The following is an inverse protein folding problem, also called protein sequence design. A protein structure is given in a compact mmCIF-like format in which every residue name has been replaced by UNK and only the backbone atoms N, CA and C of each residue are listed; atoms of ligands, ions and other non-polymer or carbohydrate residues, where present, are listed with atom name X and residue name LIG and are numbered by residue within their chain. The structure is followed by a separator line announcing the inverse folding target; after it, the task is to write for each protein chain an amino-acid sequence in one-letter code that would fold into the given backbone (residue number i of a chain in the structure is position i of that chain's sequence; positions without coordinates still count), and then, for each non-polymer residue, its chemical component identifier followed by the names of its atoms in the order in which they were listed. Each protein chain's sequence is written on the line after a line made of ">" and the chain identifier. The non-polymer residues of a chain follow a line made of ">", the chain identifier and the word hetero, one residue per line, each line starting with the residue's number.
data_IF_794361100992
#
_entry.id   IF_794361100992
#
_cell.length_a   1.000
_cell.length_b   1.000
_cell.length_c   1.000
_cell.angle_alpha   90.00
_cell.angle_beta   90.00
_cell.angle_gamma   90.00
#
_symmetry.space_group_name_H-M   'P 1'
#
loop_
_entity.id
_entity.type
_entity.pdbx_description
1 polymer ?
#
# COMPACT_ATOMS: atom_id res chain seq x y z
N UNK A 1 8.59 -30.81 19.60
CA UNK A 1 9.73 -29.78 19.87
C UNK A 1 10.10 -28.75 19.19
N UNK A 2 9.90 -27.70 20.16
CA UNK A 2 9.82 -26.16 19.53
C UNK A 2 10.83 -25.48 18.63
N UNK A 3 11.10 -25.70 18.05
CA UNK A 3 12.52 -24.53 17.56
C UNK A 3 12.45 -22.87 18.04
N UNK A 4 12.92 -22.53 18.85
CA UNK A 4 13.03 -21.25 19.15
C UNK A 4 13.80 -20.27 17.99
N UNK A 5 13.13 -20.18 17.04
CA UNK A 5 13.99 -18.99 16.10
C UNK A 5 14.47 -17.86 16.96
N UNK A 6 15.64 -18.07 17.40
CA UNK A 6 16.50 -17.22 17.49
C UNK A 6 16.66 -16.09 16.44
N UNK A 7 16.24 -14.39 16.69
CA UNK A 7 16.33 -13.44 15.62
C UNK A 7 17.44 -12.69 16.07
N UNK A 8 18.50 -13.31 15.81
CA UNK A 8 19.72 -12.50 15.61
C UNK A 8 19.37 -10.71 15.48
N UNK A 9 19.40 -10.32 16.95
CA UNK A 9 20.24 -8.85 16.57
C UNK A 9 20.64 -8.38 16.07
N UNK A 10 20.68 -8.02 14.53
CA UNK A 10 21.58 -7.20 13.78
C UNK A 10 21.44 -5.96 14.67
N UNK A 11 23.40 -5.60 15.42
CA UNK A 11 23.05 -4.88 15.74
C UNK A 11 23.67 -3.89 14.49
N UNK A 12 22.82 -2.82 14.59
CA UNK A 12 22.75 -1.89 13.87
C UNK A 12 24.12 -0.72 14.19
N UNK A 13 24.71 -0.72 13.30
CA UNK A 13 25.85 0.97 13.99
C UNK A 13 25.44 1.83 14.48
N UNK A 14 25.67 2.91 14.90
CA UNK A 14 24.80 3.89 15.29
C UNK A 14 24.67 5.31 14.19
N UNK A 15 25.93 4.56 13.26
CA UNK A 15 25.62 5.95 11.81
C UNK A 15 24.27 5.42 10.77
N UNK A 16 24.20 4.12 11.13
CA UNK A 16 23.41 3.92 9.56
C UNK A 16 21.82 3.64 10.91
N UNK A 17 21.98 3.50 12.18
CA UNK A 17 20.53 4.18 12.83
C UNK A 17 19.85 5.16 12.87
N UNK A 18 21.34 6.43 13.18
CA UNK A 18 20.76 7.55 13.06
C UNK A 18 19.96 8.29 11.48
N UNK A 19 20.95 7.80 10.02
CA UNK A 19 20.47 8.40 9.15
C UNK A 19 18.98 7.41 9.05
N UNK A 20 18.84 6.34 9.62
CA UNK A 20 17.37 6.05 8.89
C UNK A 20 16.45 6.78 9.87
N UNK A 21 17.02 6.87 10.59
CA UNK A 21 15.80 8.13 12.01
C UNK A 21 15.41 9.03 11.30
N UNK A 22 17.01 10.07 10.83
CA UNK A 22 16.14 10.72 10.14
C UNK A 22 15.67 10.64 9.21
N UNK A 23 15.84 9.96 8.67
CA UNK A 23 14.97 9.31 6.95
C UNK A 23 13.38 9.68 7.25
N UNK A 24 13.75 8.84 8.47
CA UNK A 24 12.03 8.09 8.98
C UNK A 24 11.40 9.54 9.26
N UNK A 25 12.08 10.04 10.09
CA UNK A 25 11.54 11.91 10.47
C UNK A 25 11.34 12.59 9.49
N UNK A 26 12.24 12.80 8.34
CA UNK A 26 11.95 13.91 7.09
C UNK A 26 10.62 13.43 6.49
N UNK A 27 10.30 11.56 6.08
CA UNK A 27 9.74 11.49 5.45
C UNK A 27 7.85 11.82 6.28
N UNK A 28 7.87 11.63 8.03
CA UNK A 28 7.01 11.51 8.61
C UNK A 28 6.48 12.85 8.32
N UNK A 29 7.65 14.42 8.49
CA UNK A 29 6.93 15.45 8.35
C UNK A 29 6.27 15.97 7.28
N UNK A 30 7.21 15.34 6.14
CA UNK A 30 6.66 15.62 4.62
C UNK A 30 5.27 15.19 4.34
N UNK A 31 4.89 13.83 4.75
CA UNK A 31 4.16 13.28 4.74
C UNK A 31 2.70 14.45 5.38
N UNK A 32 3.09 14.95 6.53
CA UNK A 32 2.09 15.31 7.29
C UNK A 32 1.94 16.90 6.63
N UNK A 33 3.01 17.61 6.31
CA UNK A 33 2.70 18.89 5.91
C UNK A 33 2.02 18.74 4.68
N UNK A 34 2.36 17.82 3.88
CA UNK A 34 1.41 17.75 2.50
C UNK A 34 -0.13 17.36 3.12
N UNK A 35 -0.42 16.99 4.16
CA UNK A 35 -1.88 16.67 4.62
C UNK A 35 -2.45 18.01 4.92
N UNK A 36 -2.01 18.88 5.53
CA UNK A 36 -1.99 20.22 6.41
C UNK A 36 -2.22 20.78 5.02
N UNK A 37 -1.16 21.25 4.46
CA UNK A 37 -1.73 21.93 2.76
C UNK A 37 -2.46 21.44 2.04
N UNK A 38 -2.77 20.09 1.93
CA UNK A 38 -3.96 19.73 1.03
C UNK A 38 -5.08 20.15 1.78
N UNK A 39 -5.20 19.93 2.81
CA UNK A 39 -6.30 20.49 3.89
C UNK A 39 -6.75 22.15 3.60
N UNK A 40 -5.93 22.43 3.73
CA UNK A 40 -6.47 24.15 3.29
C UNK A 40 -6.31 24.52 1.68
N UNK A 41 -5.73 23.79 1.08
CA UNK A 41 -6.25 23.91 -0.53
C UNK A 41 -7.67 23.40 -0.66
N UNK A 42 -8.43 22.70 0.21
CA UNK A 42 -9.63 22.36 -0.11
C UNK A 42 -10.13 23.28 0.54
N UNK A 43 -10.51 23.82 1.76
CA UNK A 43 -11.17 24.46 2.67
C UNK A 43 -10.72 25.97 2.16
N UNK A 44 -10.07 26.59 1.03
CA UNK A 44 -10.06 27.85 0.69
C UNK A 44 -10.56 27.80 -0.57
N UNK A 45 -10.84 25.93 -1.10
CA UNK A 45 -11.65 26.04 -2.65
C UNK A 45 -10.79 25.94 -3.66
N UNK A 46 -9.68 25.94 -3.95
CA UNK A 46 -8.68 25.89 -4.45
C UNK A 46 -8.40 24.30 -5.10
N UNK A 47 -8.63 23.37 -4.23
CA UNK A 47 -8.97 21.80 -4.21
C UNK A 47 -10.48 21.58 -4.35
N UNK A 48 -10.72 20.46 -4.85
CA UNK A 48 -12.76 20.37 -4.83
C UNK A 48 -13.21 19.27 -3.77
N UNK A 49 -11.75 18.90 -3.70
CA UNK A 49 -11.80 17.52 -2.84
C UNK A 49 -10.75 16.47 -2.18
N UNK A 50 -10.76 16.20 -0.98
CA UNK A 50 -9.58 15.86 -0.44
C UNK A 50 -9.89 14.54 0.81
N UNK A 51 -8.69 13.87 0.72
CA UNK A 51 -8.68 12.53 2.10
C UNK A 51 -7.55 12.74 2.43
N UNK A 52 -7.16 13.01 3.89
CA UNK A 52 -5.39 13.17 4.11
C UNK A 52 -5.43 11.96 5.38
N UNK A 53 -4.24 11.71 5.40
CA UNK A 53 -3.50 10.55 6.60
C UNK A 53 -2.76 10.80 7.59
N UNK A 54 -2.80 12.23 8.17
CA UNK A 54 -2.32 13.03 8.93
C UNK A 54 -2.58 12.36 10.10
N UNK A 55 -1.47 12.11 11.27
CA UNK A 55 -1.66 11.30 12.19
C UNK A 55 -1.23 9.70 12.11
N UNK A 56 -1.09 9.53 11.36
CA UNK A 56 -0.58 7.98 10.74
C UNK A 56 0.63 7.55 10.42
N UNK A 57 1.42 8.33 10.24
CA UNK A 57 2.45 8.86 9.75
C UNK A 57 3.59 7.38 10.04
N UNK A 58 3.79 7.44 11.27
CA UNK A 58 4.54 6.11 12.14
C UNK A 58 4.13 5.12 11.88
N UNK A 59 3.32 4.69 12.52
CA UNK A 59 2.61 3.53 11.96
C UNK A 59 2.93 3.02 10.83
N UNK A 60 2.67 4.33 9.58
CA UNK A 60 2.51 3.33 8.38
C UNK A 60 3.85 3.69 7.68
N UNK A 61 5.02 4.40 8.25
CA UNK A 61 6.70 4.21 7.80
C UNK A 61 6.86 2.72 9.03
N UNK A 62 6.28 2.34 9.64
CA UNK A 62 6.61 1.09 10.11
C UNK A 62 6.15 -0.35 9.70
N UNK A 63 5.04 0.29 8.96
CA UNK A 63 4.22 -1.04 8.39
C UNK A 63 5.13 -0.90 7.02
N UNK A 64 5.64 0.01 6.05
CA UNK A 64 6.01 -0.02 4.75
C UNK A 64 7.85 -0.36 5.19
N UNK A 65 8.48 -0.69 6.06
CA UNK A 65 9.50 -1.05 6.38
C UNK A 65 9.49 -2.74 6.06
N UNK A 66 8.06 -3.44 7.12
CA UNK A 66 8.05 -4.92 6.67
C UNK A 66 6.69 -5.50 5.08
N UNK A 67 7.07 -4.76 3.96
CA UNK A 67 6.23 -4.70 3.12
C UNK A 67 7.54 -4.58 2.32
N UNK A 68 7.43 -6.20 1.79
CA UNK A 68 8.41 -6.65 0.68
C UNK A 68 8.19 -7.13 -0.78
N UNK A 69 9.15 -7.09 -1.22
CA UNK A 69 8.93 -7.75 -2.93
C UNK A 69 8.18 -8.56 -2.71
N UNK A 70 7.21 -9.03 -3.59
CA UNK A 70 6.24 -9.67 -3.52
C UNK A 70 4.71 -10.45 -2.69
N UNK A 71 5.03 -8.98 -1.74
CA UNK A 71 3.89 -8.80 -0.93
C UNK A 71 2.57 -8.12 -1.83
N UNK A 72 1.42 -8.03 -0.98
CA UNK A 72 0.59 -7.42 -1.33
C UNK A 72 -0.12 -6.56 -0.34
N UNK A 73 -0.42 -5.26 -0.32
CA UNK A 73 -1.64 -4.41 0.26
C UNK A 73 -2.50 -4.58 -0.64
N UNK A 74 -3.79 -4.76 0.22
CA UNK A 74 -5.17 -4.25 -0.57
C UNK A 74 -5.54 -2.74 0.20
N UNK A 75 -5.16 -1.61 -0.38
CA UNK A 75 -5.20 0.15 -0.16
C UNK A 75 -6.37 0.60 0.29
N UNK A 76 -5.83 1.57 1.08
CA UNK A 76 -6.68 2.54 2.06
C UNK A 76 -6.14 3.46 1.71
N UNK A 77 -7.51 4.44 1.52
CA UNK A 77 -7.24 6.02 0.99
C UNK A 77 -6.32 7.28 1.34
N UNK A 78 -6.05 6.75 2.70
CA UNK A 78 -4.94 7.22 3.95
C UNK A 78 -4.09 7.06 4.27
N UNK A 79 -3.07 6.03 3.28
CA UNK A 79 -2.50 5.06 3.27
C UNK A 79 -0.74 5.78 2.45
N UNK A 80 -0.98 7.29 2.42
CA UNK A 80 -0.05 8.18 1.74
C UNK A 80 1.59 7.41 2.01
N UNK A 81 1.41 7.92 3.28
CA UNK A 81 2.58 7.63 3.98
C UNK A 81 3.59 6.29 3.21
N UNK A 82 2.74 5.53 3.46
CA UNK A 82 2.97 3.70 2.69
C UNK A 82 3.77 4.01 1.59
N UNK A 83 3.03 4.88 0.38
CA UNK A 83 3.15 4.94 -0.64
C UNK A 83 4.37 5.82 -0.77
N UNK A 84 4.58 6.55 -0.23
CA UNK A 84 5.37 8.03 0.07
C UNK A 84 7.12 6.80 0.43
N UNK A 85 6.73 6.38 1.18
CA UNK A 85 7.81 5.15 1.92
C UNK A 85 8.29 3.97 1.20
N UNK A 86 7.81 3.60 0.19
CA UNK A 86 7.85 2.21 -0.73
C UNK A 86 8.45 3.21 -1.78
N UNK A 87 8.25 4.86 -2.33
CA UNK A 87 8.67 5.60 -3.44
C UNK A 87 7.72 5.12 -4.83
N UNK A 88 6.33 4.81 -4.52
CA UNK A 88 4.95 4.61 -5.55
C UNK A 88 4.61 5.65 -5.84
N UNK A 89 4.74 7.10 -4.83
CA UNK A 89 4.23 8.21 -4.60
C UNK A 89 5.16 9.54 -4.26
N UNK A 90 4.99 10.61 -5.46
CA UNK A 90 6.03 11.52 -4.80
C UNK A 90 5.00 12.72 -4.01
N UNK A 91 5.53 13.50 -3.40
CA UNK A 91 4.50 15.02 -3.08
C UNK A 91 4.37 15.37 -4.60
N UNK A 92 5.00 15.46 -5.61
CA UNK A 92 4.30 16.83 -6.64
C UNK A 92 3.03 15.40 -7.32
N UNK A 93 2.91 13.91 -7.35
CA UNK A 93 1.95 13.32 -7.56
C UNK A 93 1.04 13.20 -6.38
N UNK A 94 1.14 13.49 -5.64
CA UNK A 94 0.40 13.65 -4.66
C UNK A 94 -1.08 15.40 -4.47
N UNK A 95 0.20 15.93 -4.69
CA UNK A 95 -0.44 17.14 -4.87
C UNK A 95 -1.15 17.32 -6.60
N UNK A 96 -0.41 16.96 -7.39
CA UNK A 96 -0.82 16.52 -8.58
C UNK A 96 -2.55 15.83 -8.67
N UNK A 97 -2.61 15.18 -7.90
CA UNK A 97 -3.93 13.64 -7.99
C UNK A 97 -5.08 14.98 -7.26
N UNK A 98 -4.74 15.69 -6.03
CA UNK A 98 -5.64 16.30 -5.33
C UNK A 98 -5.87 18.12 -6.05
N UNK A 99 -5.00 18.21 -7.39
CA UNK A 99 -5.86 19.25 -8.15
C UNK A 99 -6.31 18.57 -9.48
N UNK A 100 -6.52 17.61 -9.78
CA UNK A 100 -7.08 16.58 -10.72
C UNK A 100 -6.39 16.76 -11.88
N UNK A 101 -4.85 16.88 -11.94
CA UNK A 101 -3.65 17.47 -13.08
C UNK A 101 -4.08 16.44 -14.06
N UNK A 102 -4.50 16.62 -15.44
CA UNK A 102 -4.86 15.91 -16.71
C UNK A 102 -4.02 15.44 -17.42
N UNK A 103 -3.05 15.31 -17.53
CA UNK A 103 -1.98 14.81 -18.09
C UNK A 103 -1.05 13.61 -17.05
N UNK A 104 -1.15 12.00 -17.84
CA UNK A 104 -0.87 10.92 -17.30
C UNK A 104 1.05 10.60 -16.68
N UNK A 105 1.62 11.68 -17.24
CA UNK A 105 2.91 11.84 -16.74
C UNK A 105 3.30 12.49 -15.46
N UNK A 106 2.34 13.08 -15.35
CA UNK A 106 2.60 14.09 -13.91
C UNK A 106 1.80 13.59 -13.06
N UNK A 107 0.44 12.93 -13.34
CA UNK A 107 -0.64 12.60 -12.74
C UNK A 107 -0.77 11.02 -13.04
N UNK A 108 0.13 10.47 -12.89
CA UNK A 108 0.06 8.67 -13.40
C UNK A 108 -1.07 7.57 -12.97
N UNK A 109 -1.67 8.08 -11.40
CA UNK A 109 -2.44 7.22 -11.25
C UNK A 109 -4.07 7.41 -11.94
N UNK A 110 -4.56 8.40 -12.15
CA UNK A 110 -5.88 8.42 -12.79
C UNK A 110 -6.11 9.70 -13.96
N UNK A 111 -4.54 10.65 -14.50
CA UNK A 111 -5.22 11.76 -14.78
C UNK A 111 -6.01 12.70 -14.61
N UNK A 112 -6.10 12.73 -13.60
CA UNK A 112 -7.38 13.30 -13.12
C UNK A 112 -8.69 13.21 -12.70
N UNK A 113 -9.12 11.26 -13.32
CA UNK A 113 -10.52 11.20 -13.15
C UNK A 113 -10.78 10.64 -11.86
N UNK A 114 -9.63 10.06 -11.26
CA UNK A 114 -10.17 9.92 -9.74
C UNK A 114 -10.06 10.68 -8.68
N UNK A 115 -10.72 10.62 -7.37
CA UNK A 115 -9.99 11.38 -6.27
C UNK A 115 -9.13 11.18 -6.25
N UNK A 116 -8.24 12.27 -5.08
CA UNK A 116 -6.88 11.97 -4.79
C UNK A 116 -7.00 10.62 -3.53
N UNK A 117 -5.81 9.80 -2.99
CA UNK A 117 -6.09 8.88 -2.24
C UNK A 117 -5.87 7.74 -3.03
N UNK A 118 -6.17 7.33 -4.33
CA UNK A 118 -6.56 5.93 -5.14
C UNK A 118 -5.09 5.25 -5.43
N UNK A 119 -4.00 5.20 -4.72
CA UNK A 119 -2.58 4.84 -5.70
C UNK A 119 -2.44 3.34 -5.32
N UNK A 120 -1.74 3.10 -6.68
CA UNK A 120 -1.57 1.74 -6.84
C UNK A 120 -0.46 1.41 -8.10
N UNK A 121 0.50 0.73 -7.53
CA UNK A 121 1.39 -0.02 -8.26
C UNK A 121 0.96 -0.81 -9.37
N UNK A 122 1.62 -0.53 -10.40
CA UNK A 122 1.54 -0.78 -11.55
C UNK A 122 2.15 -2.12 -12.31
N UNK A 123 1.01 -3.25 -12.25
CA UNK A 123 1.32 -4.83 -12.46
C UNK A 123 1.59 -4.98 -13.53
N UNK A 124 1.22 -4.36 -14.78
CA UNK A 124 0.94 -4.47 -16.47
C UNK A 124 2.66 -3.42 -17.00
N UNK A 125 2.95 -3.56 -18.00
CA UNK A 125 4.40 -3.21 -18.37
C UNK A 125 3.64 -2.50 -19.43
N UNK A 126 4.53 -1.51 -20.34
CA UNK A 126 3.89 -0.54 -21.22
C UNK A 126 3.15 -1.29 -22.65
N UNK A 127 3.39 -2.82 -23.28
CA UNK A 127 3.05 -3.27 -23.40
C UNK A 127 1.69 -4.41 -23.17
N UNK A 128 1.39 -4.19 -22.34
CA UNK A 128 0.33 -4.83 -21.21
C UNK A 128 0.55 -5.69 -20.66
N UNK A 129 2.22 -6.17 -21.14
CA UNK A 129 2.10 -7.89 -20.47
C UNK A 129 2.56 -7.67 -19.22
N UNK A 130 2.08 -8.63 -17.83
CA UNK A 130 2.18 -9.06 -16.57
C UNK A 130 3.62 -8.97 -16.61
N UNK A 131 4.05 -8.18 -15.34
CA UNK A 131 5.09 -7.49 -14.97
C UNK A 131 5.59 -8.93 -13.69
N UNK A 132 6.95 -9.15 -13.54
CA UNK A 132 7.27 -10.49 -12.07
C UNK A 132 6.13 -9.59 -11.04
N UNK A 133 5.09 -9.66 -10.12
CA UNK A 133 5.06 -9.16 -9.07
C UNK A 133 5.55 -9.83 -7.79
N UNK A 134 6.40 -10.57 -8.20
CA UNK A 134 7.70 -11.08 -6.75
C UNK A 134 8.89 -9.75 -6.90
N UNK A 135 8.72 -9.32 -7.93
CA UNK A 135 10.30 -8.73 -7.68
C UNK A 135 9.98 -7.23 -7.47
N UNK A 136 8.75 -6.48 -7.13
CA UNK A 136 8.01 -5.45 -7.13
C UNK A 136 6.87 -5.68 -5.62
N UNK A 137 6.95 -4.43 -4.89
CA UNK A 137 5.43 -4.13 -3.80
C UNK A 137 4.34 -3.98 -4.50
N UNK A 138 3.38 -4.97 -4.32
CA UNK A 138 2.11 -4.87 -4.64
C UNK A 138 0.99 -4.03 -4.31
N UNK A 139 0.59 -2.99 -4.25
CA UNK A 139 -0.40 -2.48 -3.89
C UNK A 139 -1.90 -1.97 -5.09
N UNK A 140 -2.60 -2.93 -4.89
CA UNK A 140 -3.75 -2.51 -5.33
C UNK A 140 -4.67 -1.19 -5.00
N UNK A 141 -5.00 -0.42 -6.12
CA UNK A 141 -5.90 0.45 -5.49
C UNK A 141 -6.62 0.35 -4.84
N UNK A 142 -6.75 1.79 -3.54
CA UNK A 142 -8.00 1.98 -2.41
C UNK A 142 -9.05 1.90 -3.34
N UNK A 143 -10.45 1.34 -2.40
CA UNK A 143 -11.45 1.18 -3.14
C UNK A 143 -12.46 2.41 -2.02
N UNK A 144 -13.05 3.52 -2.75
CA UNK A 144 -13.70 4.55 -1.68
C UNK A 144 -14.81 3.93 -1.10
N UNK A 145 -15.62 2.79 -1.48
CA UNK A 145 -16.65 2.29 -0.27
C UNK A 145 -15.97 2.25 0.95
N UNK A 146 -16.44 2.33 2.08
CA UNK A 146 -15.93 2.01 3.22
C UNK A 146 -16.22 0.69 3.57
N UNK A 147 -14.43 0.17 3.99
CA UNK A 147 -14.09 -1.19 4.05
C UNK A 147 -14.44 -2.17 3.04
N UNK A 148 -14.34 -1.71 2.01
CA UNK A 148 -14.46 -2.59 0.35
C UNK A 148 -13.20 -2.72 0.31
N UNK A 149 -12.01 -2.91 0.76
CA UNK A 149 -10.71 -3.34 0.59
C UNK A 149 -10.42 -4.47 1.35
N UNK A 150 -11.33 -5.02 1.95
CA UNK A 150 -11.06 -6.12 3.21
C UNK A 150 -11.77 -7.31 2.05
N UNK A 151 -12.78 -6.98 1.63
CA UNK A 151 -13.02 -8.61 1.15
C UNK A 151 -12.09 -8.93 -0.21
N UNK A 152 -11.14 -7.79 -0.83
CA UNK A 152 -9.97 -7.72 -1.58
C UNK A 152 -9.18 -8.81 -0.86
N UNK A 153 -8.48 -8.03 0.50
CA UNK A 153 -7.48 -8.78 1.15
C UNK A 153 -7.76 -10.29 1.35
N UNK A 154 -9.19 -10.48 1.65
CA UNK A 154 -8.90 -12.20 1.69
C UNK A 154 -9.18 -12.44 0.58
N UNK A 155 -9.33 -12.10 -0.75
CA UNK A 155 -9.30 -12.39 -2.31
C UNK A 155 -7.48 -12.71 -2.39
N UNK A 156 -6.67 -12.18 -1.85
CA UNK A 156 -5.26 -11.93 -1.88
C UNK A 156 -4.94 -13.00 -1.02
N UNK A 157 -4.86 -13.22 0.29
CA UNK A 157 -4.76 -14.00 1.12
C UNK A 157 -5.34 -15.71 0.78
N UNK A 158 -6.46 -15.51 0.19
CA UNK A 158 -6.41 -16.61 -0.07
C UNK A 158 -6.16 -17.71 -1.85
N UNK A 159 -5.91 -16.46 -2.68
CA UNK A 159 -4.76 -16.66 -3.64
C UNK A 159 -3.60 -17.30 -2.95
N UNK A 160 -2.49 -16.54 -2.56
CA UNK A 160 -1.61 -17.43 -1.81
C UNK A 160 -1.48 -18.57 -1.48
N UNK A 161 -2.84 -18.83 -0.73
CA UNK A 161 -2.87 -20.48 -0.16
C UNK A 161 -3.66 -21.21 -1.26
N UNK A 162 -3.95 -21.34 -2.29
CA UNK A 162 -5.06 -21.84 -3.21
C UNK A 162 -2.89 -22.21 -4.55
N UNK A 163 -1.86 -21.26 -4.61
CA UNK A 163 -0.81 -21.50 -4.88
C UNK A 163 0.01 -22.55 -4.17
N UNK A 164 -0.27 -22.02 -2.83
CA UNK A 164 0.86 -23.24 -1.47
C UNK A 164 0.04 -24.57 -1.84
N UNK A 165 -1.09 -24.84 -1.92
CA UNK A 165 -1.92 -26.14 -1.99
C UNK A 165 -1.82 -26.75 -3.08
N UNK A 166 -1.93 -25.98 -3.97
CA UNK A 166 -2.22 -26.53 -5.64
C UNK A 166 -0.78 -27.07 -6.10
N UNK A 167 -0.34 -28.20 -5.84
CA UNK A 167 1.15 -28.08 -6.44
C UNK A 167 1.14 -28.22 -8.10
N UNK A 168 0.08 -28.51 -8.92
CA UNK A 168 -0.15 -28.17 -10.19
C UNK A 168 0.00 -26.90 -10.33
N UNK A 169 -0.79 -25.80 -10.13
CA UNK A 169 -1.05 -24.65 -10.39
C UNK A 169 0.22 -23.81 -10.36
N UNK A 170 1.14 -23.86 -9.10
CA UNK A 170 2.48 -23.86 -8.67
C UNK A 170 3.50 -24.01 -9.60
N UNK A 171 3.67 -25.11 -9.96
CA UNK A 171 4.20 -25.59 -11.26
C UNK A 171 4.50 -25.41 -12.35
N UNK A 172 3.29 -24.11 -12.41
CA UNK A 172 3.56 -23.85 -14.21
C UNK A 172 4.43 -22.57 -13.85
N UNK A 173 5.51 -22.52 -14.64
CA UNK A 173 6.53 -21.12 -15.08
C UNK A 173 5.58 -19.82 -14.85
N UNK A 174 4.18 -19.54 -15.33
CA UNK A 174 3.84 -18.34 -15.61
C UNK A 174 3.64 -17.99 -14.08
N UNK A 175 2.88 -18.92 -13.04
CA UNK A 175 2.61 -18.67 -11.65
C UNK A 175 3.72 -17.56 -10.83
N UNK A 176 5.67 -18.43 -11.00
CA UNK A 176 6.44 -17.49 -10.83
C UNK A 176 6.03 -16.22 -10.44
N UNK A 177 5.28 -15.52 -11.70
CA UNK A 177 5.11 -14.15 -11.48
C UNK A 177 4.86 -13.89 -10.63
N UNK A 178 3.38 -14.48 -9.95
CA UNK A 178 2.23 -14.41 -9.31
C UNK A 178 2.78 -14.39 -7.67
N UNK A 179 3.18 -15.24 -7.33
CA UNK A 179 3.60 -15.96 -6.29
C UNK A 179 4.97 -16.73 -5.43
N UNK A 180 5.42 -17.05 -4.88
CA UNK A 180 6.82 -17.38 -3.99
C UNK A 180 6.13 -18.57 -3.12
N UNK A 181 5.38 -19.41 -3.87
CA UNK A 181 5.24 -20.27 -3.75
C UNK A 181 3.71 -20.65 -2.32
N UNK A 182 2.97 -19.20 -2.60
CA UNK A 182 2.11 -18.66 -1.25
C UNK A 182 2.69 -17.96 0.01
N UNK A 183 4.03 -17.80 -0.12
CA UNK A 183 4.55 -17.40 1.04
C UNK A 183 4.70 -15.88 1.14
N UNK A 184 4.42 -15.17 0.09
CA UNK A 184 3.93 -13.86 0.14
C UNK A 184 2.95 -13.52 1.13
N UNK A 185 2.96 -12.38 2.04
CA UNK A 185 1.62 -11.39 2.84
C UNK A 185 1.00 -11.01 2.25
N UNK A 186 -0.41 -10.63 2.36
CA UNK A 186 -1.50 -10.02 1.64
C UNK A 186 -1.83 -9.13 3.39
N UNK A 187 -1.93 -7.75 3.08
CA UNK A 187 -2.30 -7.37 4.36
C UNK A 187 -2.79 -5.86 3.91
N UNK A 188 -3.87 -4.96 5.20
CA UNK A 188 -4.44 -3.93 4.58
C UNK A 188 -4.67 -3.20 5.88
N UNK A 189 -5.05 -2.09 5.72
CA UNK A 189 -5.00 -0.71 6.57
C UNK A 189 -6.60 -0.89 6.92
N UNK A 190 -7.14 -0.24 8.00
CA UNK A 190 -8.94 0.50 7.60
C UNK A 190 -9.01 1.29 8.90
N UNK A 191 -9.69 2.13 8.48
CA UNK A 191 -10.35 2.64 9.28
C UNK A 191 -10.98 2.53 10.66
N UNK A 192 -11.21 3.20 11.79
CA UNK A 192 -11.35 3.01 13.08
C UNK A 192 -13.11 2.56 12.76
N UNK A 193 -13.92 3.28 12.30
CA UNK A 193 -15.25 3.50 12.28
C UNK A 193 -15.39 2.60 10.88
N UNK A 194 -14.72 2.03 10.23
CA UNK A 194 -14.80 1.18 8.88
C UNK A 194 -15.22 -0.47 8.97
N UNK A 195 -14.72 -0.50 10.95
CA UNK A 195 -15.16 -1.51 11.30
C UNK A 195 -16.62 -2.03 11.52
N UNK A 196 -17.17 -0.79 11.61
CA UNK A 196 -18.64 -0.83 11.82
C UNK A 196 -19.68 -1.65 10.68
N UNK A 197 -18.83 -1.30 9.39
CA UNK A 197 -19.76 -2.03 8.37
C UNK A 197 -19.51 -3.52 8.03
N UNK A 198 -20.37 -3.82 7.17
CA UNK A 198 -20.88 -5.50 6.86
C UNK A 198 -19.60 -5.95 5.81
N UNK A 199 -19.31 -4.84 5.07
CA UNK A 199 -17.92 -5.74 4.69
C UNK A 199 -16.75 -6.26 5.21
N UNK A 200 -16.24 -5.54 6.61
CA UNK A 200 -15.20 -5.54 7.61
C UNK A 200 -15.56 -7.32 8.17
N UNK A 201 -17.58 -7.63 8.58
CA UNK A 201 -17.47 -8.60 9.82
C UNK A 201 -17.49 -9.90 8.59
N UNK A 202 -18.40 -9.84 7.39
CA UNK A 202 -18.14 -11.03 5.87
C UNK A 202 -16.52 -11.32 6.22
N UNK A 203 -15.72 -9.96 5.80
CA UNK A 203 -14.56 -10.56 5.80
C UNK A 203 -13.85 -11.20 6.84
N UNK A 204 -14.05 -11.14 7.82
CA UNK A 204 -13.53 -11.54 9.44
C UNK A 204 -13.81 -12.72 9.24
N UNK A 205 -15.38 -12.92 8.98
CA UNK A 205 -15.89 -14.40 9.09
C UNK A 205 -15.39 -15.37 7.80
N UNK A 206 -15.36 -14.47 6.58
CA UNK A 206 -14.36 -15.37 5.37
C UNK A 206 -13.37 -15.80 5.38
N UNK A 207 -12.38 -15.30 6.34
CA UNK A 207 -10.99 -15.71 7.09
C UNK A 207 -10.96 -16.71 8.03
N UNK A 208 -11.82 -16.62 8.67
CA UNK A 208 -12.11 -17.42 9.95
C UNK A 208 -12.53 -18.81 9.15
#
# INVERSE_FOLDING_TARGET
>A
MSEKSTLTKKNLDFNTFKNQVLFDFKLACESREASLLGRKEVLTGKAKFGIFGDGKELAQIALAKQFKNGDFRSGYYRDQTIMLAIEELTLEQYFSGLYAHTDVSIEPQSAGRQMGGHYATRNLDENGAWKNLMNQKNSSADISPTAGQMPRLVGLAQASKVYRENKKLSALDQSKKFTNNGNEVAFGTIGDASTSEGPFWESINAAG
#
